data_IF_944875383872
#
_entry.id   IF_944875383872
#
_cell.length_a   1.000
_cell.length_b   1.000
_cell.length_c   1.000
_cell.angle_alpha   90.00
_cell.angle_beta   90.00
_cell.angle_gamma   90.00
#
_symmetry.space_group_name_H-M   'P 1'
#
loop_
_entity.id
_entity.type
_entity.pdbx_description
1 polymer ?
#
# COMPACT_ATOMS: atom_id res chain seq x y z
N UNK A 1 -13.79 3.51 -7.19
CA UNK A 1 -13.61 4.79 -6.23
C UNK A 1 -12.81 6.28 -6.76
N UNK A 2 -13.95 6.92 -6.85
CA UNK A 2 -13.99 8.39 -7.72
C UNK A 2 -12.41 8.98 -7.30
N UNK A 3 -12.36 9.40 -6.23
CA UNK A 3 -11.77 10.40 -5.62
C UNK A 3 -9.90 9.74 -5.59
N UNK A 4 -9.60 8.47 -5.96
CA UNK A 4 -8.45 7.93 -6.07
C UNK A 4 -8.11 7.99 -7.59
N UNK A 5 -8.72 7.84 -8.42
CA UNK A 5 -8.84 7.84 -9.96
C UNK A 5 -8.57 9.12 -10.30
N UNK A 6 -8.90 10.58 -9.52
CA UNK A 6 -8.57 11.92 -9.87
C UNK A 6 -7.11 12.09 -8.77
N UNK A 7 -7.10 11.27 -7.82
CA UNK A 7 -6.16 12.28 -6.97
C UNK A 7 -4.74 11.73 -6.57
N UNK A 8 -5.03 10.29 -7.08
CA UNK A 8 -3.67 9.14 -6.94
C UNK A 8 -2.74 9.00 -7.99
N UNK A 9 -2.10 10.13 -8.55
CA UNK A 9 -1.51 10.22 -10.16
C UNK A 9 -0.36 10.41 -9.65
N UNK A 10 0.32 10.97 -8.30
CA UNK A 10 2.22 10.84 -8.00
C UNK A 10 2.65 9.76 -8.28
N UNK A 11 3.43 8.73 -9.34
CA UNK A 11 3.98 8.12 -9.06
C UNK A 11 4.57 7.03 -7.28
N UNK A 12 4.88 8.53 -6.92
CA UNK A 12 5.14 8.07 -5.34
C UNK A 12 4.01 7.16 -4.43
N UNK A 13 3.51 8.31 -4.70
CA UNK A 13 2.11 7.54 -3.90
C UNK A 13 1.14 6.12 -4.38
N UNK A 14 1.73 6.09 -5.73
CA UNK A 14 1.24 4.45 -6.01
C UNK A 14 2.34 3.57 -5.28
N UNK A 15 3.75 3.85 -5.25
CA UNK A 15 4.52 2.88 -4.87
C UNK A 15 4.23 3.24 -3.43
N UNK A 16 3.75 3.62 -2.68
CA UNK A 16 2.99 3.92 -1.31
C UNK A 16 2.49 2.67 -0.84
N UNK A 17 1.31 3.28 -1.91
CA UNK A 17 -0.35 2.28 -1.79
C UNK A 17 0.27 1.00 -1.71
N UNK A 18 1.01 0.55 -2.85
CA UNK A 18 1.43 -1.08 -3.41
C UNK A 18 2.39 -1.53 -2.25
N UNK A 19 3.01 -0.54 -1.55
CA UNK A 19 4.15 -1.21 0.05
C UNK A 19 2.88 -1.33 1.01
N UNK A 20 2.28 -0.54 1.38
CA UNK A 20 0.64 -0.38 1.87
C UNK A 20 -0.18 -1.89 2.14
N UNK A 21 -0.22 -2.04 0.48
CA UNK A 21 -0.84 -3.37 0.63
C UNK A 21 -0.16 -5.06 0.41
N UNK A 22 0.86 -5.26 0.14
CA UNK A 22 2.17 -6.08 0.73
C UNK A 22 2.33 -5.85 2.16
N UNK A 23 2.15 -4.92 3.04
CA UNK A 23 2.01 -4.82 4.67
C UNK A 23 0.97 -5.94 4.66
N UNK A 24 -0.27 -5.67 3.91
CA UNK A 24 -1.51 -6.51 4.67
C UNK A 24 -1.90 -7.52 4.31
N UNK A 25 -1.08 -7.95 3.24
CA UNK A 25 -0.90 -9.35 2.78
C UNK A 25 -0.05 -10.24 3.97
N UNK A 26 0.93 -9.97 4.38
CA UNK A 26 1.98 -10.83 5.42
C UNK A 26 1.68 -10.15 6.96
N UNK A 27 0.28 -9.23 6.95
CA UNK A 27 0.17 -9.12 8.27
C UNK A 27 0.95 -7.86 9.18
N UNK A 28 1.70 -7.00 8.50
CA UNK A 28 2.65 -6.52 9.45
C UNK A 28 1.91 -4.77 9.18
N UNK A 29 1.04 -4.55 8.64
CA UNK A 29 0.38 -3.60 8.76
C UNK A 29 -0.18 -3.13 10.18
N UNK A 30 -0.02 -1.90 10.74
CA UNK A 30 -0.29 -1.59 12.25
C UNK A 30 -1.51 -0.60 11.95
N UNK A 31 -1.89 -0.47 10.72
CA UNK A 31 -3.28 0.45 10.73
C UNK A 31 -4.54 -0.09 11.61
N UNK A 32 -5.29 0.33 11.82
CA UNK A 32 -6.62 0.06 12.71
C UNK A 32 -7.84 -0.65 11.29
N UNK A 33 -8.31 -1.09 11.52
CA UNK A 33 -9.64 -1.98 10.78
C UNK A 33 -10.20 -1.08 9.50
N UNK A 34 -10.28 0.07 10.32
CA UNK A 34 -11.09 1.25 8.99
C UNK A 34 -10.14 1.39 7.87
N UNK A 35 -9.11 2.05 8.55
CA UNK A 35 -7.99 2.47 7.70
C UNK A 35 -7.39 0.91 6.82
N UNK A 36 -7.51 0.25 7.57
CA UNK A 36 -7.20 -1.11 6.37
C UNK A 36 -8.08 -1.35 5.59
N UNK A 37 -9.19 -1.46 5.52
CA UNK A 37 -10.40 -1.28 4.96
C UNK A 37 -10.16 -0.40 3.57
N UNK A 38 -9.29 0.70 3.39
CA UNK A 38 -9.23 1.98 2.44
C UNK A 38 -8.34 1.24 1.54
N UNK A 39 -6.86 0.75 1.75
CA UNK A 39 -6.28 0.37 1.01
C UNK A 39 -6.32 -0.36 -0.31
N UNK A 40 -7.16 -1.70 0.11
CA UNK A 40 -7.53 -1.93 -1.29
C UNK A 40 -8.01 -1.48 -1.89
N UNK A 41 -9.21 -0.68 -1.72
CA UNK A 41 -9.43 0.48 -2.76
C UNK A 41 -9.36 1.25 -3.44
N UNK A 42 -8.09 2.00 -2.66
CA UNK A 42 -7.17 2.62 -3.56
C UNK A 42 -5.96 2.22 -4.05
N UNK A 43 -6.04 0.56 -4.29
CA UNK A 43 -4.73 -0.02 -4.46
C UNK A 43 -5.46 -0.60 -6.19
N UNK A 44 -6.97 -0.79 -6.10
CA UNK A 44 -7.69 -0.64 -6.89
C UNK A 44 -7.38 0.10 -8.16
N UNK A 45 -7.20 1.56 -7.97
CA UNK A 45 -6.66 2.50 -8.80
C UNK A 45 -5.35 2.25 -9.33
N UNK A 46 -4.25 2.30 -8.01
CA UNK A 46 -2.74 1.91 -8.04
C UNK A 46 -2.25 1.06 -8.99
N UNK A 47 -2.52 -0.07 -9.21
CA UNK A 47 -2.07 -1.09 -9.84
C UNK A 47 -2.68 -1.32 -11.44
N UNK A 48 -2.89 -0.07 -11.73
CA UNK A 48 -3.62 0.39 -13.49
C UNK A 48 -2.68 1.77 -13.78
N UNK A 49 -1.39 1.56 -12.53
CA UNK A 49 -0.57 3.18 -12.80
C UNK A 49 0.98 2.66 -12.60
N UNK A 50 1.61 3.35 -13.56
CA UNK A 50 2.89 3.37 -12.81
C UNK A 50 3.82 4.14 -11.59
N UNK A 51 4.22 3.02 -10.81
CA UNK A 51 5.10 3.64 -9.89
C UNK A 51 6.29 4.44 -9.82
N UNK A 52 6.88 4.71 -9.14
CA UNK A 52 8.45 5.67 -9.05
C UNK A 52 9.21 4.18 -9.44
N UNK A 53 9.45 3.63 -8.38
CA UNK A 53 10.42 2.49 -7.50
C UNK A 53 9.55 1.08 -7.86
N UNK A 54 8.30 0.83 -7.56
CA UNK A 54 7.81 -0.44 -7.91
C UNK A 54 7.35 -0.92 -9.01
N UNK A 55 7.93 -1.62 -10.15
CA UNK A 55 7.54 -1.95 -11.21
C UNK A 55 6.43 -3.06 -11.20
N UNK A 56 6.15 -3.57 -12.67
CA UNK A 56 4.74 -4.12 -12.81
C UNK A 56 4.38 -5.42 -12.00
N UNK A 57 6.01 -6.01 -12.03
CA UNK A 57 6.15 -7.44 -10.96
C UNK A 57 5.64 -7.66 -9.50
N UNK A 58 5.29 -6.28 -8.71
CA UNK A 58 4.65 -6.70 -7.60
C UNK A 58 3.83 -6.27 -7.86
N UNK A 59 2.40 -5.26 -9.43
CA UNK A 59 1.19 -5.75 -8.92
C UNK A 59 0.71 -7.67 -9.57
N UNK A 60 1.25 -7.77 -10.65
CA UNK A 60 1.45 -9.62 -10.28
C UNK A 60 1.62 -10.33 -9.45
N UNK A 61 2.36 -9.90 -8.24
CA UNK A 61 2.83 -10.40 -7.09
C UNK A 61 1.62 -10.31 -5.92
N UNK A 62 0.94 -9.51 -6.53
CA UNK A 62 -0.40 -8.88 -5.53
C UNK A 62 -1.72 -9.59 -6.03
N UNK A 63 -1.24 -9.65 -7.09
CA UNK A 63 -2.98 -10.57 -7.60
C UNK A 63 -2.48 -12.11 -7.62
N UNK A 64 -1.57 -12.72 -7.47
CA UNK A 64 -1.16 -13.78 -7.55
C UNK A 64 -1.45 -14.23 -5.92
N UNK A 65 -1.09 -13.33 -5.21
CA UNK A 65 -1.35 -13.70 -3.38
C UNK A 65 -2.94 -13.28 -2.96
N UNK A 66 -3.81 -12.70 -4.04
CA UNK A 66 -4.83 -12.49 -3.33
C UNK A 66 -5.82 -14.08 -3.99
N UNK A 67 -5.51 -14.77 -5.09
CA UNK A 67 -5.81 -15.72 -4.95
C UNK A 67 -5.00 -17.16 -4.02
N UNK A 68 -4.33 -17.11 -3.40
CA UNK A 68 -3.90 -17.56 -2.15
C UNK A 68 -2.75 -17.79 -1.61
N UNK A 69 -2.32 -17.96 -0.54
CA UNK A 69 -1.42 -17.48 0.49
C UNK A 69 -1.16 -19.12 0.91
N UNK A 70 -0.57 -19.70 0.09
CA UNK A 70 0.84 -20.83 0.53
C UNK A 70 1.84 -19.99 1.53
N UNK A 71 2.39 -20.91 1.75
CA UNK A 71 3.77 -20.53 2.97
C UNK A 71 4.73 -19.84 2.14
N UNK A 72 5.00 -20.60 1.13
CA UNK A 72 6.04 -19.78 -0.43
C UNK A 72 5.47 -18.63 -1.07
N UNK A 73 4.31 -18.25 -1.23
CA UNK A 73 3.85 -17.02 -1.11
C UNK A 73 4.17 -16.08 -0.16
N UNK A 74 3.42 -16.28 1.20
CA UNK A 74 3.77 -15.51 2.35
C UNK A 74 5.43 -15.08 2.77
N UNK A 75 6.48 -15.95 1.94
CA UNK A 75 8.12 -15.53 2.48
C UNK A 75 8.26 -14.80 0.90
N UNK A 76 8.03 -15.14 0.03
CA UNK A 76 7.82 -14.20 -1.36
C UNK A 76 7.37 -12.39 -1.15
N UNK A 77 6.08 -12.20 -0.35
CA UNK A 77 5.63 -11.48 -0.39
C UNK A 77 6.45 -10.44 0.62
N UNK A 78 6.64 -11.39 1.84
CA UNK A 78 7.92 -10.97 2.69
C UNK A 78 9.30 -10.33 2.71
N UNK A 79 10.06 -11.01 1.50
CA UNK A 79 10.74 -10.49 0.62
C UNK A 79 10.80 -9.36 0.20
N UNK A 80 9.16 -9.49 -0.66
CA UNK A 80 8.97 -8.41 -1.67
C UNK A 80 8.97 -6.97 -0.90
N UNK A 81 8.07 -7.13 0.38
CA UNK A 81 7.70 -5.90 1.11
C UNK A 81 9.24 -6.10 1.92
N UNK A 82 10.07 -6.21 2.00
CA UNK A 82 11.22 -5.70 2.48
C UNK A 82 12.26 -4.66 1.71
N UNK A 83 11.90 -5.62 0.53
CA UNK A 83 13.14 -4.34 -0.67
C UNK A 83 12.18 -3.41 -1.30
N UNK A 84 11.09 -3.26 -0.75
CA UNK A 84 10.12 -2.19 -1.16
C UNK A 84 10.33 -1.06 0.08
N UNK A 85 10.65 -1.32 1.23
CA UNK A 85 10.06 -0.60 2.34
C UNK A 85 11.87 0.00 2.37
N UNK A 86 12.66 -0.93 2.02
CA UNK A 86 14.29 0.22 2.27
C UNK A 86 14.20 0.63 0.87
N UNK A 87 13.40 0.55 -0.46
CA UNK A 87 12.93 1.86 -1.46
C UNK A 87 12.59 2.97 -0.98
N UNK A 88 11.53 2.74 0.11
CA UNK A 88 10.51 3.60 0.23
C UNK A 88 11.00 3.73 1.40
N UNK A 89 11.69 5.68 2.22
CA UNK A 89 11.93 6.17 3.04
C UNK A 89 11.03 6.13 4.00
N UNK A 90 11.18 6.11 5.68
CA UNK A 90 10.26 6.38 6.62
C UNK A 90 9.39 7.72 6.11
N UNK A 91 10.44 9.14 5.91
CA UNK A 91 9.67 10.38 5.69
C UNK A 91 8.61 10.31 4.57
N UNK A 92 9.30 9.47 3.29
CA UNK A 92 7.85 9.29 2.26
C UNK A 92 6.40 8.97 2.42
N UNK A 93 7.00 7.99 3.53
CA UNK A 93 5.50 6.78 4.12
C UNK A 93 4.94 7.77 4.87
N UNK A 94 5.26 8.77 5.51
CA UNK A 94 4.85 9.44 7.04
C UNK A 94 4.24 10.82 5.94
N UNK A 95 4.85 11.52 4.62
CA UNK A 95 3.77 12.66 3.82
C UNK A 95 2.56 11.89 3.18
N UNK A 96 2.96 10.50 2.75
CA UNK A 96 1.95 9.98 1.89
C UNK A 96 0.18 9.69 2.93
N UNK A 97 0.91 8.99 4.02
CA UNK A 97 0.15 8.87 5.20
C UNK A 97 -0.43 10.54 5.21
N UNK A 98 -0.13 11.43 5.86
CA UNK A 98 -0.14 12.79 6.34
C UNK A 98 -1.63 13.29 5.09
N UNK A 99 -0.82 13.28 3.59
CA UNK A 99 -1.50 13.73 2.52
C UNK A 99 -3.02 12.54 2.73
N UNK A 100 -3.20 11.73 2.75
CA UNK A 100 -4.28 10.79 2.90
C UNK A 100 -5.25 11.38 4.18
N UNK A 101 -4.95 11.65 4.99
CA UNK A 101 -5.56 12.11 5.92
C UNK A 101 -6.14 13.41 5.85
N UNK A 102 -5.45 14.45 5.69
CA UNK A 102 -5.67 15.94 4.75
C UNK A 102 -6.86 15.58 3.85
N UNK A 103 -7.23 14.57 3.22
CA UNK A 103 -8.01 14.96 2.29
C UNK A 103 -9.51 13.53 2.68
N UNK A 104 -9.11 13.80 3.69
CA UNK A 104 -10.25 12.45 4.79
C UNK A 104 -10.49 11.03 4.25
N UNK A 105 -9.21 10.45 3.79
CA UNK A 105 -9.27 8.97 3.38
C UNK A 105 -8.81 8.06 4.24
N UNK A 106 -7.62 8.92 5.07
CA UNK A 106 -7.64 7.72 6.33
C UNK A 106 -8.32 8.73 7.63
N UNK A 107 -8.48 8.03 8.69
CA UNK A 107 -9.07 8.67 9.78
C UNK A 107 -7.27 9.07 10.52
N UNK A 108 -7.58 10.19 11.95
CA UNK A 108 -6.35 10.41 12.01
C UNK A 108 -5.98 9.03 12.73
N UNK A 109 -4.59 8.54 13.40
CA UNK A 109 -4.76 7.36 14.23
C UNK A 109 -5.60 8.01 15.27
N UNK A 110 -6.04 7.14 16.44
CA UNK A 110 -6.80 7.72 17.62
C UNK A 110 -5.13 7.57 18.19
N UNK A 111 -5.01 9.00 19.02
CA UNK A 111 -3.85 8.82 19.90
C UNK A 111 -4.18 7.84 20.68
N UNK A 112 -3.76 6.34 21.02
CA UNK A 112 -3.62 5.91 22.06
C UNK A 112 -3.02 6.79 23.13
N UNK A 113 -4.05 7.51 24.25
CA UNK A 113 -3.42 7.38 25.25
C UNK A 113 -2.61 6.75 26.48
#
# INVERSE_FOLDING_TARGET
MRWAEQHLTDPQHIDCTTTVMLKILDGKCKMDAQNKAVIPLLYEVARRRPGKLLDEAYHSLIAQAQHGMDEAMTLFIYEKRLLAETMLSRPVMKAYKAWLRQHGILQQADSAE
#
